data_IF_642879688020
#
_entry.id   IF_642879688020
#
_cell.length_a   1.000
_cell.length_b   1.000
_cell.length_c   1.000
_cell.angle_alpha   90.00
_cell.angle_beta   90.00
_cell.angle_gamma   90.00
#
_symmetry.space_group_name_H-M   'P 1'
#
loop_
_entity.id
_entity.type
_entity.pdbx_description
1 polymer ?
#
# COMPACT_ATOMS: atom_id res chain seq x y z
N UNK A 1 -19.61 33.47 -2.04
CA UNK A 1 -18.44 33.20 -2.15
C UNK A 1 -17.53 32.95 -0.62
N UNK A 2 -18.08 32.61 0.28
CA UNK A 2 -17.65 32.16 1.53
C UNK A 2 -17.59 30.27 1.92
N UNK A 3 -18.36 30.06 1.14
CA UNK A 3 -17.98 28.40 1.44
C UNK A 3 -16.68 27.41 0.68
N UNK A 4 -15.94 28.13 -0.18
CA UNK A 4 -14.87 27.40 -0.74
C UNK A 4 -13.71 27.64 -0.24
N UNK A 5 -13.31 29.11 0.71
CA UNK A 5 -12.43 29.69 1.93
C UNK A 5 -12.48 28.63 3.05
N UNK A 6 -13.79 28.15 3.35
CA UNK A 6 -14.05 27.21 4.85
C UNK A 6 -13.37 26.16 4.75
N UNK A 7 -13.48 25.30 3.19
CA UNK A 7 -13.47 24.16 3.15
C UNK A 7 -12.01 24.38 2.82
N UNK A 8 -11.19 25.01 2.19
CA UNK A 8 -9.53 25.12 2.31
C UNK A 8 -8.87 25.19 3.79
N UNK A 9 -9.39 25.92 4.79
CA UNK A 9 -9.36 26.41 5.53
C UNK A 9 -9.25 25.06 6.74
N UNK A 10 -10.46 24.59 6.66
CA UNK A 10 -10.56 22.68 7.04
C UNK A 10 -9.92 21.81 6.54
N UNK A 11 -9.24 22.00 5.33
CA UNK A 11 -8.17 20.95 4.85
C UNK A 11 -7.20 21.22 5.26
N UNK A 12 -6.91 22.62 5.70
CA UNK A 12 -5.09 22.84 6.13
C UNK A 12 -5.16 22.24 7.25
N UNK A 13 -6.29 22.54 8.36
CA UNK A 13 -6.32 22.37 9.69
C UNK A 13 -6.66 20.94 10.37
N UNK A 14 -7.12 19.96 9.15
CA UNK A 14 -7.07 18.85 9.24
C UNK A 14 -5.53 18.02 9.08
N UNK A 15 -4.85 18.85 7.48
CA UNK A 15 -4.01 18.01 7.24
C UNK A 15 -2.45 18.33 8.24
N UNK A 16 -2.76 19.89 9.21
CA UNK A 16 -1.84 20.40 9.82
C UNK A 16 -2.11 19.44 11.55
N UNK A 17 -3.12 18.73 11.37
CA UNK A 17 -3.64 17.76 12.40
C UNK A 17 -2.88 16.63 12.63
N UNK A 18 -3.31 16.27 11.17
CA UNK A 18 -2.65 15.25 10.95
C UNK A 18 -1.06 15.05 11.20
N UNK A 19 -0.39 16.03 10.52
CA UNK A 19 0.86 15.93 10.51
C UNK A 19 1.57 15.83 11.86
N UNK A 20 1.08 16.51 12.80
CA UNK A 20 1.26 16.47 14.38
C UNK A 20 1.40 15.10 15.20
N UNK A 21 -0.03 14.52 14.91
CA UNK A 21 0.26 13.16 15.12
C UNK A 21 0.85 12.30 14.54
N UNK A 22 1.33 12.46 13.25
CA UNK A 22 2.08 11.26 12.48
C UNK A 22 3.86 12.23 13.19
N UNK A 23 4.29 12.79 13.82
CA UNK A 23 5.45 13.54 14.38
C UNK A 23 5.54 12.59 15.76
N UNK A 24 4.50 12.72 16.15
CA UNK A 24 4.55 12.24 17.84
C UNK A 24 4.11 10.51 17.77
N UNK A 25 4.23 10.31 16.50
CA UNK A 25 4.32 8.49 16.74
C UNK A 25 5.25 8.35 16.67
N UNK A 26 5.97 8.78 15.43
CA UNK A 26 7.59 8.86 14.65
C UNK A 26 8.26 8.92 15.85
N UNK A 27 8.61 10.13 16.83
CA UNK A 27 8.95 10.34 18.13
C UNK A 27 9.24 9.21 18.74
N UNK A 28 7.58 8.79 19.03
CA UNK A 28 7.53 7.65 20.12
C UNK A 28 8.50 6.17 19.38
N UNK A 29 8.23 6.09 18.43
CA UNK A 29 9.34 4.62 17.54
C UNK A 29 10.52 5.15 17.86
N UNK A 30 11.33 6.36 17.55
CA UNK A 30 12.54 6.23 17.90
C UNK A 30 12.83 6.14 19.59
N UNK A 31 12.05 6.94 20.54
CA UNK A 31 11.88 6.78 21.75
C UNK A 31 12.21 5.21 22.17
N UNK A 32 11.74 4.26 21.36
CA UNK A 32 11.89 3.02 21.87
C UNK A 32 13.04 1.88 21.29
N UNK A 33 13.34 2.24 20.28
CA UNK A 33 14.81 2.09 20.15
C UNK A 33 15.69 2.97 19.77
N UNK A 34 16.42 2.80 20.58
CA UNK A 34 17.95 3.52 20.86
C UNK A 34 18.78 3.55 19.42
N UNK A 35 18.92 2.31 19.30
CA UNK A 35 19.76 2.32 17.70
C UNK A 35 19.61 3.42 16.64
N UNK A 36 18.10 3.04 16.50
CA UNK A 36 17.51 4.09 15.40
C UNK A 36 17.55 5.87 15.97
N UNK A 37 16.94 5.46 16.86
CA UNK A 37 17.25 7.02 17.50
C UNK A 37 18.70 7.45 17.29
N UNK A 38 19.81 7.00 18.02
CA UNK A 38 21.05 7.14 17.78
C UNK A 38 22.00 7.57 16.37
N UNK A 39 20.70 6.92 15.43
CA UNK A 39 21.57 6.50 14.12
C UNK A 39 20.89 8.01 13.47
N UNK A 40 19.30 8.35 13.85
CA UNK A 40 18.63 9.48 13.17
C UNK A 40 18.89 10.97 13.85
N UNK A 41 19.92 10.37 14.81
CA UNK A 41 20.22 11.80 15.19
C UNK A 41 21.80 12.26 14.47
N UNK A 42 22.51 10.92 14.43
CA UNK A 42 23.41 11.00 13.71
C UNK A 42 23.91 11.55 12.09
N UNK A 43 22.57 10.96 11.42
CA UNK A 43 22.36 11.22 10.23
C UNK A 43 21.83 12.99 10.16
N UNK A 44 21.50 13.11 11.47
CA UNK A 44 20.73 15.23 10.94
C UNK A 44 19.74 14.68 10.30
N UNK A 45 18.58 13.77 10.62
CA UNK A 45 17.18 13.28 10.28
C UNK A 45 16.20 13.89 11.11
N UNK A 46 16.80 13.68 12.33
CA UNK A 46 16.09 14.52 13.43
C UNK A 46 17.07 15.26 14.16
N UNK A 47 16.86 16.11 14.89
CA UNK A 47 17.70 16.53 16.06
C UNK A 47 17.33 16.66 17.35
N UNK A 48 17.71 17.00 18.54
CA UNK A 48 17.42 16.89 19.58
C UNK A 48 15.81 17.71 19.90
N UNK A 49 15.88 18.80 19.89
CA UNK A 49 14.79 19.45 19.93
C UNK A 49 13.51 19.10 19.02
N UNK A 50 13.61 18.37 18.03
CA UNK A 50 12.30 18.09 17.24
C UNK A 50 11.90 16.51 18.38
N UNK A 51 12.88 15.35 18.76
CA UNK A 51 12.83 14.69 19.63
C UNK A 51 11.87 14.72 20.78
N UNK A 52 12.14 15.99 21.58
CA UNK A 52 11.76 16.21 22.44
C UNK A 52 10.24 16.88 22.12
N UNK A 53 9.88 17.97 21.05
CA UNK A 53 8.88 18.53 20.90
C UNK A 53 8.12 18.76 19.51
N UNK A 54 8.08 16.55 19.30
CA UNK A 54 7.54 16.37 17.76
C UNK A 54 6.43 17.52 17.43
N UNK A 55 6.69 18.11 15.94
CA UNK A 55 5.70 18.75 15.07
C UNK A 55 5.73 20.38 15.22
N UNK A 56 6.33 20.92 16.38
CA UNK A 56 6.38 22.43 16.57
C UNK A 56 7.42 22.36 15.78
N UNK A 57 8.47 21.94 15.52
CA UNK A 57 9.85 22.20 14.42
C UNK A 57 9.75 21.03 13.47
N UNK A 58 9.94 22.21 11.87
CA UNK A 58 10.52 21.14 10.76
C UNK A 58 11.73 19.76 10.99
N UNK A 59 11.58 19.00 10.40
CA UNK A 59 12.58 17.63 10.20
C UNK A 59 13.76 18.02 9.61
N UNK A 60 14.54 18.85 10.09
CA UNK A 60 16.01 19.41 9.76
C UNK A 60 15.55 20.15 8.51
N UNK A 61 16.60 21.74 8.33
CA UNK A 61 16.63 22.13 7.49
C UNK A 61 17.68 21.23 6.46
N UNK A 62 17.51 20.96 5.65
CA UNK A 62 17.87 20.20 4.19
C UNK A 62 18.42 18.30 4.61
N UNK A 63 16.86 17.57 4.81
CA UNK A 63 17.33 15.87 4.95
C UNK A 63 15.75 16.06 4.01
N UNK A 64 16.11 15.96 2.25
CA UNK A 64 15.63 15.45 1.22
C UNK A 64 14.76 14.46 1.61
N UNK A 65 13.81 13.60 1.56
CA UNK A 65 13.11 12.80 1.52
C UNK A 65 13.76 11.63 1.04
N UNK A 66 14.81 11.68 -0.23
CA UNK A 66 15.88 11.12 -0.41
C UNK A 66 16.89 10.01 0.91
N UNK A 67 16.98 11.12 2.17
CA UNK A 67 17.63 10.43 3.15
C UNK A 67 17.13 9.53 4.00
N UNK A 68 15.75 9.71 3.89
CA UNK A 68 14.76 8.85 4.80
C UNK A 68 14.64 7.27 4.05
N UNK A 69 14.67 7.70 2.54
CA UNK A 69 14.52 6.52 1.77
C UNK A 69 16.02 5.46 1.80
N UNK A 70 17.45 6.29 1.84
CA UNK A 70 17.98 5.87 1.56
C UNK A 70 18.47 5.13 3.15
N UNK A 71 18.18 5.49 4.03
CA UNK A 71 18.25 5.13 5.72
C UNK A 71 17.07 3.85 5.65
N UNK A 72 15.89 3.94 4.89
CA UNK A 72 14.95 2.65 5.33
C UNK A 72 15.29 1.70 4.09
N UNK A 73 15.95 1.85 2.73
CA UNK A 73 16.77 1.19 1.57
C UNK A 73 17.92 0.19 2.79
N UNK A 74 18.66 0.94 3.51
CA UNK A 74 20.21 1.09 4.30
C UNK A 74 19.69 -0.23 4.91
N UNK A 75 18.02 0.15 6.24
CA UNK A 75 17.38 -0.83 6.97
C UNK A 75 16.46 -1.66 6.33
N UNK A 76 16.17 -1.56 5.17
CA UNK A 76 15.51 -3.22 4.75
C UNK A 76 16.59 -3.33 4.02
N UNK A 77 18.52 -3.27 3.76
CA UNK A 77 19.11 -3.94 3.33
C UNK A 77 19.95 -5.41 4.47
N UNK A 78 19.85 -4.35 5.41
CA UNK A 78 20.48 -4.87 6.93
C UNK A 78 19.51 -5.46 7.78
N UNK A 79 18.44 -5.30 7.96
CA UNK A 79 16.87 -6.38 8.12
C UNK A 79 15.62 -6.06 7.68
N UNK A 80 15.74 -7.35 6.45
CA UNK A 80 14.14 -7.03 5.82
C UNK A 80 12.85 -7.29 6.55
N UNK A 81 12.75 -7.94 8.27
CA UNK A 81 11.87 -7.83 8.49
C UNK A 81 11.57 -6.82 9.25
N UNK A 82 11.57 -5.81 8.90
CA UNK A 82 11.17 -4.43 9.45
C UNK A 82 9.81 -4.23 8.59
N UNK A 83 10.04 -4.45 7.77
CA UNK A 83 8.62 -3.95 7.21
C UNK A 83 7.84 -4.88 6.81
N UNK A 84 7.98 -6.30 7.17
CA UNK A 84 7.12 -7.22 7.33
C UNK A 84 6.40 -7.17 8.64
N UNK A 85 6.91 -6.32 9.87
CA UNK A 85 6.14 -6.13 11.21
C UNK A 85 5.35 -5.06 10.94
N UNK A 86 5.97 -3.77 10.12
CA UNK A 86 4.87 -2.84 9.86
C UNK A 86 2.93 -3.02 9.48
N UNK A 87 3.16 -3.65 8.27
CA UNK A 87 1.95 -4.11 7.62
C UNK A 87 1.60 -3.07 6.71
N UNK A 88 1.00 -3.42 5.75
CA UNK A 88 0.50 -2.50 4.94
C UNK A 88 0.52 -1.21 4.68
N UNK A 89 -0.75 -0.86 5.35
CA UNK A 89 -0.85 0.87 5.80
C UNK A 89 -0.09 1.40 6.17
N UNK A 90 1.12 0.72 6.86
CA UNK A 90 2.09 1.71 7.52
C UNK A 90 3.51 1.62 6.49
N UNK A 91 3.73 1.15 5.68
CA UNK A 91 4.57 0.92 4.39
C UNK A 91 4.24 2.16 3.11
N UNK A 92 2.41 1.70 3.08
CA UNK A 92 2.25 3.10 2.30
C UNK A 92 1.85 3.91 2.93
N UNK A 93 2.44 4.34 4.11
CA UNK A 93 2.67 5.80 5.09
C UNK A 93 4.23 6.16 4.77
N UNK A 94 4.71 5.04 4.51
CA UNK A 94 6.30 5.30 4.44
C UNK A 94 6.44 5.70 2.67
N UNK A 95 5.85 5.36 2.15
CA UNK A 95 5.55 5.59 0.51
C UNK A 95 5.25 6.46 -0.21
N UNK A 96 4.34 7.68 1.05
CA UNK A 96 4.15 8.96 0.75
C UNK A 96 5.62 9.51 0.54
N UNK A 97 5.69 9.91 -1.03
CA UNK A 97 6.13 11.06 -1.48
C UNK A 97 6.07 12.47 -1.60
N UNK A 98 6.41 12.85 0.11
CA UNK A 98 6.21 14.56 0.20
C UNK A 98 6.63 15.12 -0.93
N UNK A 99 5.93 15.28 -2.16
CA UNK A 99 6.46 16.11 -2.85
C UNK A 99 5.66 17.48 -3.02
N UNK A 100 6.17 18.05 -3.53
CA UNK A 100 5.76 19.96 -3.49
C UNK A 100 4.59 20.03 -5.15
N UNK A 101 3.70 20.88 -4.32
CA UNK A 101 2.74 20.65 -5.46
C UNK A 101 2.31 20.85 -6.39
N UNK A 102 3.12 19.91 -7.11
CA UNK A 102 3.21 19.77 -8.95
C UNK A 102 2.15 19.36 -9.46
N UNK A 103 1.05 20.02 -10.36
CA UNK A 103 0.12 19.23 -11.33
C UNK A 103 0.08 17.52 -11.39
N UNK A 104 -0.76 17.02 -10.33
CA UNK A 104 -1.58 16.20 -10.50
C UNK A 104 -2.44 16.24 -11.04
N UNK A 105 -2.91 14.97 -12.25
CA UNK A 105 -4.02 14.35 -12.88
C UNK A 105 -5.00 13.71 -12.45
N UNK A 106 -6.32 13.98 -12.27
CA UNK A 106 -7.28 12.92 -11.32
C UNK A 106 -7.62 11.91 -12.78
N UNK A 107 -7.93 10.34 -11.86
CA UNK A 107 -8.52 9.71 -13.06
C UNK A 107 -9.13 8.59 -12.58
N UNK A 108 -9.73 7.96 -12.67
CA UNK A 108 -10.69 6.76 -12.17
C UNK A 108 -10.12 5.92 -12.58
N UNK A 109 -9.29 4.85 -11.39
CA UNK A 109 -8.52 3.80 -11.86
C UNK A 109 -8.93 2.38 -10.79
N UNK A 110 -8.99 1.34 -11.02
CA UNK A 110 -9.02 0.50 -10.03
C UNK A 110 -7.21 -0.09 -9.95
N UNK A 111 -7.26 -0.17 -8.28
CA UNK A 111 -5.97 -0.28 -7.45
C UNK A 111 -5.83 -1.30 -6.80
N UNK A 112 -4.97 -2.63 -7.06
CA UNK A 112 -4.84 -3.80 -6.29
C UNK A 112 -4.14 -3.95 -5.68
N UNK A 113 -3.81 -4.49 -4.23
CA UNK A 113 -3.05 -4.85 -3.81
C UNK A 113 -2.81 -6.17 -3.26
N UNK A 114 -1.69 -6.44 -3.43
CA UNK A 114 -1.18 -8.13 -3.44
C UNK A 114 -0.26 -8.05 -1.84
N UNK A 115 0.25 -9.68 -1.63
CA UNK A 115 0.79 -9.79 -0.03
C UNK A 115 1.17 -11.18 -0.21
N UNK A 116 1.99 -11.86 0.36
CA UNK A 116 2.64 -13.07 0.34
C UNK A 116 2.51 -13.57 1.46
N UNK A 117 1.52 -14.31 1.96
CA UNK A 117 0.99 -15.07 3.26
C UNK A 117 1.93 -16.26 3.94
N UNK A 118 2.59 -15.59 4.68
CA UNK A 118 3.85 -16.93 4.96
C UNK A 118 5.09 -16.04 4.74
N UNK A 119 5.45 -15.05 3.82
CA UNK A 119 6.90 -14.82 3.72
C UNK A 119 7.95 -14.32 4.53
N UNK A 120 7.10 -13.33 5.22
CA UNK A 120 8.19 -13.39 7.10
C UNK A 120 9.14 -14.41 7.17
N UNK A 121 7.97 -15.79 7.33
CA UNK A 121 8.46 -17.04 8.07
C UNK A 121 9.18 -17.33 7.04
N UNK A 122 9.13 -17.78 5.65
CA UNK A 122 10.01 -18.01 4.97
C UNK A 122 11.43 -17.48 4.93
N UNK A 123 11.48 -15.98 5.07
CA UNK A 123 12.71 -15.13 5.10
C UNK A 123 13.28 -16.05 6.61
N UNK A 124 12.73 -15.71 7.32
CA UNK A 124 13.60 -16.26 8.79
C UNK A 124 13.63 -17.68 8.66
N UNK A 125 13.48 -18.50 7.82
CA UNK A 125 14.19 -19.70 7.78
C UNK A 125 14.62 -20.27 6.62
N UNK A 126 14.53 -19.34 5.61
CA UNK A 126 15.12 -19.74 4.50
C UNK A 126 16.41 -18.64 4.35
N UNK A 127 16.83 -17.90 4.78
CA UNK A 127 17.26 -16.43 4.94
C UNK A 127 17.19 -15.24 3.53
N UNK A 128 18.23 -14.37 3.97
CA UNK A 128 17.34 -13.11 3.11
C UNK A 128 17.88 -13.49 1.44
N UNK A 129 18.97 -13.92 0.83
CA UNK A 129 19.25 -14.49 -0.18
C UNK A 129 18.05 -15.38 -0.77
N UNK A 130 17.43 -15.91 -0.73
CA UNK A 130 16.60 -16.72 -0.94
C UNK A 130 15.38 -16.41 -0.75
N UNK A 131 14.94 -15.21 0.16
CA UNK A 131 13.50 -14.27 0.18
C UNK A 131 14.03 -13.59 -1.11
N UNK A 132 14.89 -12.93 -1.61
CA UNK A 132 15.45 -12.02 -2.74
C UNK A 132 15.08 -12.53 -4.04
N UNK A 133 15.76 -13.91 -4.19
CA UNK A 133 15.75 -14.75 -5.31
C UNK A 133 14.19 -15.11 -5.45
N UNK A 134 13.55 -15.36 -4.60
CA UNK A 134 12.01 -15.84 -4.41
C UNK A 134 11.09 -14.65 -4.94
N UNK A 135 11.39 -13.44 -4.21
CA UNK A 135 10.69 -12.24 -4.73
C UNK A 135 11.08 -11.88 -6.40
N UNK A 136 12.50 -11.92 -6.60
CA UNK A 136 12.49 -11.59 -8.01
C UNK A 136 11.79 -12.70 -9.21
N UNK A 137 12.05 -13.80 -9.03
CA UNK A 137 10.63 -14.81 -9.27
C UNK A 137 9.38 -14.17 -9.68
N UNK A 138 8.73 -13.94 -8.25
CA UNK A 138 7.38 -14.03 -7.91
C UNK A 138 7.42 -12.19 -9.28
N UNK A 139 8.58 -11.67 -9.33
CA UNK A 139 7.74 -10.60 -9.66
C UNK A 139 7.86 -10.33 -11.40
N UNK A 140 8.67 -11.40 -12.08
CA UNK A 140 8.99 -11.98 -13.20
C UNK A 140 7.85 -12.42 -13.78
N UNK A 141 6.87 -13.27 -12.72
CA UNK A 141 5.76 -14.15 -13.30
C UNK A 141 4.32 -12.88 -12.95
N UNK A 142 4.54 -12.11 -12.21
CA UNK A 142 3.23 -11.12 -11.94
C UNK A 142 3.18 -9.94 -13.35
N UNK A 143 4.63 -9.77 -13.74
CA UNK A 143 4.86 -8.57 -15.40
C UNK A 143 3.92 -8.90 -16.08
N UNK A 144 3.89 -10.07 -16.46
CA UNK A 144 2.98 -10.69 -18.14
C UNK A 144 1.69 -10.34 -17.49
N UNK A 145 1.23 -11.18 -16.32
CA UNK A 145 -0.17 -11.00 -16.03
C UNK A 145 -1.05 -9.70 -15.78
N UNK A 146 0.02 -8.66 -15.29
CA UNK A 146 -0.49 -7.35 -15.03
C UNK A 146 -0.37 -6.55 -16.70
N UNK A 147 0.36 -6.70 -17.10
CA UNK A 147 0.37 -6.29 -18.59
C UNK A 147 -0.88 -6.75 -19.51
N UNK A 148 -0.82 -7.98 -19.43
CA UNK A 148 -2.14 -8.81 -20.59
C UNK A 148 -3.47 -7.94 -20.08
N UNK A 149 -3.32 -7.58 -18.87
CA UNK A 149 -4.90 -7.39 -18.16
C UNK A 149 -4.91 -5.24 -18.39
N UNK A 150 -4.06 -5.17 -18.99
CA UNK A 150 -3.88 -3.53 -19.42
C UNK A 150 -3.18 -2.50 -18.24
N UNK A 151 -2.91 -3.47 -17.25
CA UNK A 151 -2.18 -2.96 -15.90
C UNK A 151 -0.91 -2.46 -15.76
N UNK A 152 -0.67 -1.83 -14.83
CA UNK A 152 0.86 -1.55 -14.37
C UNK A 152 1.35 -1.87 -12.63
N UNK A 153 2.22 -2.50 -12.63
CA UNK A 153 3.03 -2.40 -11.50
C UNK A 153 3.40 -0.88 -10.80
N UNK A 154 2.69 -0.22 -10.31
CA UNK A 154 2.97 1.04 -9.53
C UNK A 154 4.45 1.19 -8.56
N UNK A 155 4.15 0.54 -7.65
CA UNK A 155 5.06 0.01 -6.39
C UNK A 155 5.11 -1.65 -6.21
N UNK A 156 6.32 -1.91 -5.78
CA UNK A 156 6.65 -3.01 -4.92
C UNK A 156 6.85 -2.64 -3.21
N UNK A 157 6.41 -3.12 -2.85
CA UNK A 157 6.63 -3.41 -0.83
C UNK A 157 7.08 -4.27 -0.76
N UNK A 158 8.38 -4.62 -0.52
CA UNK A 158 8.56 -5.82 0.15
C UNK A 158 8.13 -6.74 -0.80
N UNK A 159 7.32 -7.89 -0.36
CA UNK A 159 6.72 -9.22 -0.87
C UNK A 159 5.56 -8.57 -1.28
N UNK A 160 4.96 -7.65 -1.01
CA UNK A 160 3.74 -6.68 -1.34
C UNK A 160 3.81 -6.35 -3.19
N UNK A 161 2.79 -6.05 -3.75
CA UNK A 161 2.35 -5.42 -5.02
C UNK A 161 1.16 -4.02 -4.81
N UNK A 162 1.87 -3.39 -5.19
CA UNK A 162 1.02 -2.01 -5.54
C UNK A 162 0.35 -1.62 -7.49
N UNK A 163 -0.66 -2.50 -7.69
CA UNK A 163 -1.28 -2.02 -9.28
C UNK A 163 -2.32 -1.43 -9.47
N UNK A 164 -2.55 -0.90 -11.21
CA UNK A 164 -3.23 -0.15 -10.98
C UNK A 164 -3.85 -0.53 -12.75
N UNK A 165 -5.22 -0.61 -12.56
CA UNK A 165 -5.71 -0.62 -14.14
C UNK A 165 -6.71 0.53 -14.33
N UNK A 166 -6.27 0.75 -15.88
CA UNK A 166 -7.66 1.92 -16.16
C UNK A 166 -8.83 0.96 -15.81
N UNK A 167 -9.17 -0.45 -16.52
CA UNK A 167 -10.25 -1.30 -16.61
C UNK A 167 -10.32 -1.83 -15.17
N UNK A 168 -11.38 -1.89 -14.37
CA UNK A 168 -11.81 -2.47 -13.15
C UNK A 168 -11.92 -4.09 -13.50
N UNK A 169 -12.69 -4.55 -14.43
CA UNK A 169 -12.61 -5.68 -15.13
C UNK A 169 -11.23 -6.47 -14.75
N UNK A 170 -10.11 -5.64 -16.08
CA UNK A 170 -8.82 -5.80 -15.79
C UNK A 170 -8.20 -6.45 -14.44
N UNK A 171 -8.53 -5.76 -13.70
CA UNK A 171 -8.02 -5.96 -12.30
C UNK A 171 -8.26 -6.82 -11.67
N UNK A 172 -10.03 -7.48 -11.76
CA UNK A 172 -10.50 -8.36 -10.95
C UNK A 172 -9.62 -9.48 -11.50
N UNK A 173 -9.65 -9.38 -12.88
CA UNK A 173 -8.93 -10.98 -13.85
C UNK A 173 -7.47 -11.39 -13.00
N UNK A 174 -7.03 -9.93 -12.92
CA UNK A 174 -5.56 -10.31 -12.86
C UNK A 174 -5.45 -10.79 -11.54
N UNK A 175 -5.73 -10.25 -10.58
CA UNK A 175 -6.08 -10.12 -9.06
C UNK A 175 -6.29 -11.81 -8.53
N UNK A 176 -7.06 -12.54 -9.57
CA UNK A 176 -7.89 -13.68 -9.82
C UNK A 176 -6.00 -14.73 -10.48
N UNK A 177 -5.53 -14.03 -11.44
CA UNK A 177 -4.93 -15.13 -12.44
C UNK A 177 -3.18 -15.15 -11.06
N UNK A 178 -3.12 -13.66 -10.38
CA UNK A 178 -2.23 -14.07 -9.98
C UNK A 178 -2.00 -14.88 -8.29
N UNK A 179 -3.22 -15.28 -8.29
CA UNK A 179 -3.25 -15.88 -6.58
C UNK A 179 -2.90 -17.52 -7.54
N UNK A 180 -2.85 -17.92 -9.06
CA UNK A 180 -2.25 -19.31 -9.32
C UNK A 180 -1.09 -18.67 -9.44
N UNK A 181 -0.22 -17.43 -10.14
CA UNK A 181 0.70 -17.07 -9.81
C UNK A 181 1.61 -17.50 -8.77
N UNK A 182 1.27 -17.84 -7.76
CA UNK A 182 2.05 -17.53 -6.07
C UNK A 182 3.23 -18.94 -6.48
N UNK A 183 4.92 -17.84 -5.55
CA UNK A 183 5.26 -19.36 -5.75
C UNK A 183 5.27 -20.24 -4.38
N UNK A 184 5.71 -21.28 -4.94
CA UNK A 184 5.25 -22.71 -4.04
C UNK A 184 5.76 -22.44 -2.65
N UNK A 185 4.86 -22.94 -1.67
CA UNK A 185 4.94 -23.05 -0.25
C UNK A 185 4.33 -21.47 0.20
N UNK A 186 4.08 -20.41 -0.84
CA UNK A 186 3.27 -19.25 -0.28
C UNK A 186 1.92 -19.52 -0.48
N UNK A 187 1.11 -18.48 -0.30
CA UNK A 187 0.02 -17.73 -0.64
C UNK A 187 -0.36 -16.61 -0.71
N UNK A 188 -0.59 -16.11 -2.50
CA UNK A 188 -0.94 -14.64 -2.50
C UNK A 188 -2.58 -14.30 -1.89
N UNK A 189 -2.55 -12.88 -1.40
CA UNK A 189 -3.85 -12.24 -1.38
C UNK A 189 -4.23 -11.25 -2.16
N UNK A 190 -5.26 -10.86 -2.23
CA UNK A 190 -5.36 -9.68 -3.00
C UNK A 190 -6.55 -8.87 -2.96
N UNK A 191 -6.25 -7.49 -2.85
CA UNK A 191 -7.94 -6.47 -2.84
C UNK A 191 -7.75 -5.68 -3.74
N UNK A 192 -8.54 -5.46 -4.50
CA UNK A 192 -9.46 -4.72 -5.36
C UNK A 192 -10.42 -3.55 -4.85
N UNK A 193 -10.07 -2.17 -5.03
CA UNK A 193 -11.16 -1.29 -4.84
C UNK A 193 -10.95 -0.13 -6.02
N UNK A 194 -11.99 0.41 -6.21
CA UNK A 194 -11.83 1.40 -7.41
C UNK A 194 -12.44 2.94 -6.96
N UNK A 195 -12.26 3.78 -7.83
CA UNK A 195 -12.45 5.44 -7.66
C UNK A 195 -11.65 6.35 -8.50
N UNK A 196 -11.69 7.39 -7.97
CA UNK A 196 -11.46 8.54 -8.48
C UNK A 196 -9.90 8.52 -7.56
N UNK A 197 -8.72 8.84 -8.39
CA UNK A 197 -7.25 8.73 -7.66
C UNK A 197 -6.10 10.22 -8.14
N UNK A 198 -5.82 10.95 -7.73
CA UNK A 198 -5.01 11.62 -8.24
C UNK A 198 -3.51 10.76 -8.79
N UNK A 199 -3.37 10.77 -9.82
CA UNK A 199 -1.91 10.54 -10.47
C UNK A 199 -0.84 11.53 -10.64
N UNK A 200 0.51 11.58 -9.67
CA UNK A 200 1.33 11.94 -10.14
C UNK A 200 2.49 11.40 -10.90
N UNK A 201 3.70 11.77 -11.09
CA UNK A 201 4.82 11.60 -12.40
C UNK A 201 4.98 10.09 -11.82
N UNK A 202 5.27 9.70 -10.25
CA UNK A 202 5.62 8.31 -9.83
C UNK A 202 4.81 7.84 -9.30
N UNK A 203 3.65 8.15 -8.85
CA UNK A 203 2.93 7.60 -8.16
C UNK A 203 0.98 7.91 -7.87
N UNK A 204 0.46 7.08 -6.96
CA UNK A 204 -1.30 7.23 -7.30
C UNK A 204 -1.48 7.24 -5.74
N UNK A 205 -2.45 8.53 -5.58
CA UNK A 205 -2.33 8.86 -4.30
C UNK A 205 -4.12 8.76 -4.05
N UNK A 206 -4.60 8.07 -2.65
CA UNK A 206 -5.96 8.74 -2.57
C UNK A 206 -6.52 7.95 -1.59
N UNK A 207 -7.72 8.16 -1.43
CA UNK A 207 -8.84 7.44 -0.86
C UNK A 207 -8.62 5.82 -1.41
N UNK A 208 -9.00 5.46 -2.14
CA UNK A 208 -9.07 3.97 -3.13
C UNK A 208 -7.80 3.66 -2.62
N UNK A 209 -6.41 4.15 -2.65
CA UNK A 209 -5.36 3.05 -2.27
C UNK A 209 -5.68 2.68 -0.96
N UNK A 210 -6.01 3.96 0.02
CA UNK A 210 -6.13 3.12 0.68
C UNK A 210 -6.93 2.21 1.34
N UNK A 211 -8.13 2.07 0.94
CA UNK A 211 -9.26 1.10 1.20
C UNK A 211 -8.43 -0.42 0.53
N UNK A 212 -7.95 -0.30 -0.94
CA UNK A 212 -7.72 -1.37 -1.63
C UNK A 212 -6.71 -2.43 -0.91
N UNK A 213 -5.51 -1.27 0.05
CA UNK A 213 -4.81 -1.97 1.18
C UNK A 213 -5.54 -2.53 2.18
N UNK A 214 -6.40 -2.05 2.58
CA UNK A 214 -7.43 -2.68 3.54
C UNK A 214 -7.97 -3.89 3.46
N UNK A 215 -8.62 -3.91 2.22
CA UNK A 215 -9.64 -4.56 2.16
C UNK A 215 -8.36 -6.09 1.07
N UNK A 216 -7.12 -5.85 0.78
CA UNK A 216 -6.29 -7.18 1.11
C UNK A 216 -5.78 -7.59 2.16
N UNK A 217 -5.34 -6.64 3.08
CA UNK A 217 -5.19 -6.94 4.49
C UNK A 217 -5.99 -8.03 4.90
N UNK A 218 -7.58 -8.07 5.20
CA UNK A 218 -8.97 -8.49 5.49
C UNK A 218 -8.68 -9.61 4.59
N UNK A 219 -8.26 -10.12 3.18
CA UNK A 219 -8.45 -11.47 2.86
C UNK A 219 -7.39 -12.49 3.14
N UNK A 220 -7.58 -13.46 3.29
CA UNK A 220 -7.03 -14.41 3.42
C UNK A 220 -6.02 -15.49 2.49
N UNK A 221 -4.70 -16.26 2.48
CA UNK A 221 -4.05 -16.25 1.70
C UNK A 221 -4.97 -17.52 0.65
N UNK A 222 -4.69 -17.41 -0.98
CA UNK A 222 -5.37 -17.85 -1.46
C UNK A 222 -6.42 -16.95 -2.29
N UNK A 223 -7.29 -15.68 -1.92
CA UNK A 223 -8.33 -14.98 -1.62
C UNK A 223 -7.75 -13.57 -2.48
N UNK A 224 -8.88 -13.47 -3.06
CA UNK A 224 -9.14 -12.13 -4.11
C UNK A 224 -10.41 -11.30 -3.46
N UNK A 225 -10.19 -10.27 -2.92
CA UNK A 225 -11.34 -9.46 -2.38
C UNK A 225 -11.99 -8.36 -2.96
N UNK A 226 -12.94 -8.12 -3.58
CA UNK A 226 -13.49 -6.91 -4.16
C UNK A 226 -14.40 -6.39 -3.85
N UNK A 227 -14.12 -5.11 -4.11
CA UNK A 227 -15.39 -3.85 -2.85
C UNK A 227 -16.83 -4.11 -4.22
N UNK A 228 -17.92 -3.38 -3.84
CA UNK A 228 -19.43 -3.85 -4.29
C UNK A 228 -18.74 -2.99 -5.38
N UNK A 229 -18.13 -1.68 -5.50
CA UNK A 229 -18.09 -0.42 -6.36
C UNK A 229 -17.38 -1.13 -7.60
N UNK A 230 -16.03 -1.60 -7.00
CA UNK A 230 -15.10 -2.05 -8.46
C UNK A 230 -15.84 -3.26 -9.14
N UNK A 231 -16.74 -4.11 -8.35
CA UNK A 231 -17.73 -5.27 -9.12
C UNK A 231 -18.52 -4.13 -9.75
N UNK A 232 -19.40 -3.35 -9.48
CA UNK A 232 -20.53 -2.61 -10.35
C UNK A 232 -19.73 -1.91 -11.85
N UNK A 233 -18.17 -1.80 -11.00
CA UNK A 233 -17.81 -0.73 -12.39
C UNK A 233 -17.18 -2.00 -13.28
N UNK A 234 -16.82 -2.77 -13.00
CA UNK A 234 -16.42 -3.95 -13.70
C UNK A 234 -17.34 -4.56 -15.08
N UNK A 235 -18.60 -4.59 -14.35
CA UNK A 235 -20.08 -4.85 -15.38
C UNK A 235 -19.58 -6.90 -15.38
N UNK A 236 -19.51 -7.34 -16.49
CA UNK A 236 -19.44 -8.76 -17.13
C UNK A 236 -18.28 -9.38 -16.50
N UNK A 237 -18.05 -10.26 -15.85
CA UNK A 237 -16.75 -11.00 -15.82
C UNK A 237 -16.74 -12.64 -16.29
N UNK A 238 -16.24 -12.07 -16.91
CA UNK A 238 -16.74 -13.90 -18.39
C UNK A 238 -15.51 -14.74 -17.29
N UNK A 239 -15.64 -15.75 -16.82
CA UNK A 239 -15.24 -16.82 -15.90
C UNK A 239 -15.09 -16.54 -15.12
N UNK A 240 -15.10 -15.17 -14.12
CA UNK A 240 -15.03 -14.61 -12.76
C UNK A 240 -16.38 -15.32 -12.36
N UNK A 241 -16.64 -15.57 -10.77
CA UNK A 241 -17.77 -15.40 -10.24
C UNK A 241 -17.42 -14.84 -8.61
N UNK A 242 -18.16 -13.78 -8.42
CA UNK A 242 -18.30 -12.98 -7.38
C UNK A 242 -19.20 -14.04 -6.32
N UNK A 243 -18.37 -14.07 -4.91
CA UNK A 243 -19.34 -14.35 -4.00
C UNK A 243 -20.53 -13.97 -3.54
N UNK A 244 -21.31 -14.06 -2.86
CA UNK A 244 -22.51 -13.10 -2.11
C UNK A 244 -22.01 -11.91 -0.88
N UNK A 245 -21.74 -10.62 -1.22
CA UNK A 245 -20.96 -9.60 -0.65
C UNK A 245 -21.66 -9.63 0.74
N UNK A 246 -20.29 -9.33 1.76
CA UNK A 246 -20.29 -9.07 3.15
C UNK A 246 -20.10 -7.51 3.46
N UNK A 247 -20.97 -7.12 4.32
CA UNK A 247 -20.16 -5.62 4.64
C UNK A 247 -18.99 -6.08 6.02
N UNK A 248 -17.98 -5.40 5.52
CA UNK A 248 -17.10 -5.35 6.60
C UNK A 248 -16.13 -3.84 6.65
N UNK A 249 -15.58 -3.40 8.02
CA UNK A 249 -15.69 -2.28 8.41
C UNK A 249 -13.98 -2.25 8.46
N UNK A 250 -13.41 -1.42 8.13
CA UNK A 250 -12.09 -1.46 8.17
C UNK A 250 -11.33 -0.32 8.67
N UNK A 251 -10.10 -0.17 9.35
CA UNK A 251 -9.48 0.39 10.28
C UNK A 251 -9.37 1.98 9.29
N UNK A 252 -9.68 3.14 9.82
CA UNK A 252 -9.46 3.97 9.12
C UNK A 252 -10.15 4.48 7.75
N UNK A 253 -11.11 3.44 7.40
CA UNK A 253 -12.26 3.69 6.77
C UNK A 253 -13.64 3.98 7.43
N UNK A 254 -14.50 5.21 6.57
CA UNK A 254 -15.56 5.47 7.30
C UNK A 254 -16.54 4.49 7.52
N UNK A 255 -17.68 4.51 6.30
CA UNK A 255 -18.62 3.31 6.04
C UNK A 255 -17.80 1.97 5.96
N UNK A 256 -18.98 0.61 6.83
CA UNK A 256 -18.55 -0.74 6.69
C UNK A 256 -18.80 -0.81 4.82
N UNK A 257 -17.70 -1.41 4.16
CA UNK A 257 -18.11 -1.29 2.67
C UNK A 257 -18.13 -3.05 2.10
N UNK A 258 -19.22 -3.38 1.29
CA UNK A 258 -19.40 -4.80 0.92
C UNK A 258 -18.53 -5.27 -0.06
N UNK A 259 -17.88 -6.10 0.42
CA UNK A 259 -16.95 -7.35 -0.55
C UNK A 259 -17.20 -8.40 -0.42
N UNK A 260 -16.71 -8.77 -2.09
CA UNK A 260 -16.54 -10.16 -2.73
C UNK A 260 -15.59 -10.78 -2.75
N UNK A 261 -15.90 -12.20 -2.24
CA UNK A 261 -14.47 -13.48 -3.03
C UNK A 261 -14.60 -13.37 -4.42
N UNK A 262 -13.24 -13.01 -5.15
CA UNK A 262 -13.60 -13.27 -6.49
C UNK A 262 -12.97 -14.42 -7.10
N UNK A 263 -13.40 -15.57 -7.76
CA UNK A 263 -12.47 -16.59 -7.60
C UNK A 263 -12.74 -17.26 -9.33
N UNK A 264 -12.21 -17.73 -9.98
CA UNK A 264 -12.73 -18.53 -11.18
C UNK A 264 -13.70 -19.61 -11.28
N UNK A 265 -14.83 -19.26 -12.49
CA UNK A 265 -15.89 -20.07 -12.36
C UNK A 265 -15.78 -21.49 -12.54
N UNK A 266 -15.86 -22.17 -11.71
CA UNK A 266 -15.89 -23.69 -11.98
C UNK A 266 -16.84 -24.03 -12.65
N UNK A 267 -16.46 -24.76 -14.28
CA UNK A 267 -17.43 -24.92 -15.02
C UNK A 267 -18.81 -26.30 -14.41
N UNK A 268 -19.99 -25.93 -14.65
CA UNK A 268 -20.38 -27.09 -13.96
C UNK A 268 -20.32 -28.96 -14.68
N UNK A 269 -20.16 -29.53 -14.22
CA UNK A 269 -19.80 -30.85 -14.74
C UNK A 269 -21.15 -31.55 -15.40
#
# INVERSE_FOLDING_TARGET
MPLADDARNAGRAAATSARTLLAERLAQLLRKDPELQATALETGLVNQQWLDEPGQVPVSNAAPLEVVERFLERSAERNPSFLARAGLGTIQLLSFRAEEPGEGSTAELAIVFTDLEGFTRFTATRGDDAAMDLLAAHHRAVSPIVRGRGGKVVKRIGDGLMLSFPDPAGAIHAAVELLDATPAGLRLRAGVHHGEVVITRDDVIGHVVNVAARVAEAAKGGQAFVTAEAAEAAGDLRGITLSRGRRRSFKGVGEPIRVHRAQRTVPDP
#
